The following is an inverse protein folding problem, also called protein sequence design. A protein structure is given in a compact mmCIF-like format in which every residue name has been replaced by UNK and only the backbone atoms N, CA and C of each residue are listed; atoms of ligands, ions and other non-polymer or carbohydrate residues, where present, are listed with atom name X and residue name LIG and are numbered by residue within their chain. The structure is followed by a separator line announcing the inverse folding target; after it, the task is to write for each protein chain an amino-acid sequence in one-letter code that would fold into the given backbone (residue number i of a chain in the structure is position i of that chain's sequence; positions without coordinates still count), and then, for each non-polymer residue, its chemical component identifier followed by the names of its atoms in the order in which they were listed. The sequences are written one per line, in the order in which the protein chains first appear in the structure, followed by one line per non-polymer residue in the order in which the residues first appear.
data_IF_127986378562
#
_entry.id   IF_127986378562
#
_cell.length_a   1.000
_cell.length_b   1.000
_cell.length_c   1.000
_cell.angle_alpha   90.00
_cell.angle_beta   90.00
_cell.angle_gamma   90.00
#
_symmetry.space_group_name_H-M   'P 1'
#
loop_
_entity.id
_entity.type
_entity.pdbx_description
1 polymer ?
#
# COMPACT_ATOMS: atom_id res chain seq x y z
N UNK A 1 -17.23 29.24 -6.64
CA UNK A 1 -16.53 27.99 -5.37
C UNK A 1 -15.58 27.40 -5.76
N UNK A 2 -14.56 27.62 -5.73
CA UNK A 2 -13.57 26.76 -6.12
C UNK A 2 -14.05 25.46 -5.42
N UNK A 3 -13.71 23.85 -5.83
CA UNK A 3 -14.05 23.00 -5.24
C UNK A 3 -13.10 22.73 -4.26
N UNK A 4 -13.59 22.58 -2.99
CA UNK A 4 -12.03 22.44 -1.83
C UNK A 4 -11.07 21.30 -2.59
N UNK A 5 -9.78 21.06 -2.22
CA UNK A 5 -9.28 19.89 -3.12
C UNK A 5 -9.93 18.47 -1.95
N UNK A 6 -10.43 17.72 -2.53
CA UNK A 6 -10.51 15.97 -2.36
C UNK A 6 -9.38 16.07 -1.18
N UNK A 7 -9.51 16.06 -0.36
CA UNK A 7 -8.71 15.79 1.03
C UNK A 7 -8.07 13.86 1.20
N UNK A 8 -6.87 13.94 0.63
CA UNK A 8 -6.56 12.47 0.68
C UNK A 8 -5.93 12.60 1.88
N UNK A 9 -6.68 11.39 2.36
CA UNK A 9 -6.19 11.09 3.36
C UNK A 9 -5.50 9.20 3.14
N UNK A 10 -4.35 8.99 3.30
CA UNK A 10 -3.66 8.08 2.68
C UNK A 10 -3.03 6.92 4.57
N UNK A 11 -3.81 5.79 4.37
CA UNK A 11 -3.48 4.59 5.45
C UNK A 11 -2.10 3.62 4.34
N UNK A 12 -1.49 3.83 5.31
CA UNK A 12 -0.16 2.82 4.93
C UNK A 12 -0.05 1.75 5.80
N UNK A 13 -0.35 0.61 5.07
CA UNK A 13 -0.39 -0.48 6.11
C UNK A 13 0.96 -1.25 5.50
N UNK A 14 1.76 -1.18 6.46
CA UNK A 14 2.89 -1.96 6.73
C UNK A 14 4.44 -1.32 6.41
N UNK A 15 4.64 -0.26 7.06
CA UNK A 15 5.67 0.92 6.17
C UNK A 15 7.10 0.48 6.44
N UNK A 16 7.28 -0.69 7.29
CA UNK A 16 8.97 -0.83 7.35
C UNK A 16 9.61 0.15 6.88
N UNK A 17 10.42 0.87 6.56
CA UNK A 17 10.84 2.10 6.18
C UNK A 17 10.03 3.45 6.44
N UNK A 18 8.62 3.66 6.29
CA UNK A 18 7.63 4.20 5.91
C UNK A 18 8.35 5.15 4.60
N UNK A 19 8.44 4.70 3.43
CA UNK A 19 9.14 5.46 2.12
C UNK A 19 7.81 5.77 1.72
N UNK A 20 6.88 5.01 1.48
CA UNK A 20 5.43 5.01 1.12
C UNK A 20 4.85 6.14 1.70
N UNK A 21 4.98 6.42 3.01
CA UNK A 21 4.69 7.52 3.53
C UNK A 21 5.42 8.43 3.54
N UNK A 22 6.22 8.79 3.15
CA UNK A 22 7.25 9.64 3.17
C UNK A 22 6.90 10.27 1.79
N UNK A 23 6.69 9.70 0.80
CA UNK A 23 6.37 9.82 -0.64
C UNK A 23 4.78 10.77 -1.27
N UNK A 24 3.83 10.07 -0.10
CA UNK A 24 2.78 10.43 0.01
C UNK A 24 2.41 11.95 0.66
N UNK A 25 3.36 11.76 1.34
CA UNK A 25 3.36 13.67 2.56
C UNK A 25 3.77 14.29 1.32
N UNK A 26 5.00 13.93 0.70
CA UNK A 26 5.71 14.85 -0.27
C UNK A 26 4.86 14.97 -1.94
N UNK A 27 3.59 14.17 -1.76
CA UNK A 27 2.64 14.45 -3.22
C UNK A 27 1.63 14.77 -2.06
N UNK A 28 1.59 15.88 -1.04
CA UNK A 28 0.84 17.03 -0.64
C UNK A 28 -0.95 15.99 0.05
N UNK A 29 -0.69 14.46 0.26
CA UNK A 29 -1.61 14.34 1.25
C UNK A 29 -1.78 15.21 2.48
N UNK A 30 -3.33 15.30 2.58
CA UNK A 30 -3.59 16.06 3.25
C UNK A 30 -3.29 15.02 4.92
N UNK A 31 -3.64 13.76 5.06
CA UNK A 31 -3.21 13.08 5.83
C UNK A 31 -2.63 11.91 5.59
N UNK A 32 -1.33 11.48 6.18
CA UNK A 32 -0.86 10.41 6.32
C UNK A 32 -0.62 9.66 7.71
N UNK A 33 -0.77 8.13 7.83
CA UNK A 33 -0.85 7.25 8.78
C UNK A 33 0.16 6.38 8.13
N UNK A 34 1.16 5.96 8.97
CA UNK A 34 2.12 5.17 8.77
C UNK A 34 2.14 3.72 9.92
N UNK A 35 1.45 2.84 8.96
CA UNK A 35 1.50 1.77 10.53
C UNK A 35 2.29 0.49 10.19
N UNK A 36 2.25 -0.48 11.05
CA UNK A 36 3.19 -1.65 11.38
C UNK A 36 2.56 -2.33 12.62
N UNK A 37 2.84 -3.63 12.20
CA UNK A 37 2.76 -5.03 13.23
C UNK A 37 3.54 -4.10 14.62
N UNK A 38 2.86 -3.95 16.16
CA UNK A 38 2.91 -3.54 17.31
C UNK A 38 4.66 -3.82 17.72
N UNK A 39 4.80 -5.63 17.03
CA UNK A 39 5.82 -6.41 17.59
C UNK A 39 6.86 -6.17 16.14
N UNK A 40 6.89 -5.26 15.15
CA UNK A 40 7.69 -4.89 14.49
C UNK A 40 8.95 -3.90 14.87
N UNK A 41 9.92 -4.52 14.71
CA UNK A 41 11.01 -3.47 14.60
C UNK A 41 11.79 -2.23 14.04
N UNK A 42 10.48 -2.10 13.04
CA UNK A 42 10.85 -0.80 12.90
C UNK A 42 10.31 0.84 13.63
N UNK A 43 9.38 -0.12 14.48
CA UNK A 43 8.85 1.01 15.76
C UNK A 43 10.14 1.41 16.64
N UNK A 44 10.92 0.88 16.52
CA UNK A 44 11.93 1.12 17.45
C UNK A 44 12.97 1.75 17.11
N UNK A 45 12.55 2.74 15.53
CA UNK A 45 13.20 4.27 15.53
C UNK A 45 13.29 4.48 14.02
N UNK A 46 13.50 3.09 13.05
CA UNK A 46 13.20 3.64 11.77
C UNK A 46 12.62 4.22 10.95
N UNK A 47 10.75 4.05 11.32
CA UNK A 47 10.07 4.71 11.15
C UNK A 47 10.08 6.50 11.89
N UNK A 48 10.48 6.51 12.55
CA UNK A 48 10.47 7.54 13.14
C UNK A 48 11.62 8.49 12.48
N UNK A 49 12.74 7.70 12.43
CA UNK A 49 14.11 8.73 11.47
C UNK A 49 13.76 9.06 10.35
N UNK A 50 12.93 8.08 9.68
CA UNK A 50 12.66 8.14 8.01
C UNK A 50 11.78 9.56 7.78
N UNK A 51 10.55 9.12 8.47
CA UNK A 51 9.59 10.66 8.65
C UNK A 51 10.66 11.33 9.33
N UNK A 52 10.85 11.97 10.28
CA UNK A 52 12.25 12.99 10.77
C UNK A 52 13.11 13.57 9.48
N UNK A 53 13.76 12.30 9.55
CA UNK A 53 15.19 12.98 8.21
C UNK A 53 14.40 13.35 6.70
N UNK A 54 13.35 13.03 6.61
CA UNK A 54 12.87 13.65 4.96
C UNK A 54 12.21 14.64 5.13
N UNK A 55 10.90 14.66 5.86
CA UNK A 55 10.29 15.67 6.02
C UNK A 55 10.42 17.27 7.28
N UNK A 56 11.48 16.70 8.07
CA UNK A 56 11.09 18.05 9.07
C UNK A 56 11.84 18.88 8.97
N UNK A 57 13.36 19.23 7.85
CA UNK A 57 14.05 19.86 7.13
C UNK A 57 13.41 21.17 6.01
N UNK A 58 12.20 20.35 5.08
CA UNK A 58 12.29 20.77 4.06
C UNK A 58 11.72 21.91 4.21
N UNK A 59 11.70 22.99 3.10
CA UNK A 59 11.03 24.19 2.70
C UNK A 59 10.72 23.71 1.44
N UNK A 60 9.50 24.25 0.77
CA UNK A 60 8.39 24.52 1.99
C UNK A 60 8.37 22.99 2.55
N UNK A 61 7.71 23.16 3.77
CA UNK A 61 6.91 22.03 4.87
C UNK A 61 6.08 21.08 4.48
N UNK A 62 5.81 20.34 4.19
CA UNK A 62 4.98 19.15 3.75
C UNK A 62 3.88 20.27 4.94
N UNK A 63 2.54 20.03 3.97
CA UNK A 63 0.91 20.89 4.56
C UNK A 63 0.14 19.82 5.33
N UNK A 64 0.44 18.66 4.90
CA UNK A 64 -0.37 17.55 5.48
C UNK A 64 0.16 17.52 7.14
N UNK A 65 -0.58 16.63 7.70
CA UNK A 65 -0.54 15.74 8.91
C UNK A 65 0.33 14.47 8.87
N UNK A 66 1.05 13.98 9.10
CA UNK A 66 1.63 12.92 9.30
C UNK A 66 1.81 11.99 10.79
N UNK A 67 2.03 10.44 10.58
CA UNK A 67 1.48 9.98 11.84
C UNK A 67 2.09 8.85 12.24
N UNK A 68 2.60 8.17 12.80
CA UNK A 68 2.33 7.01 12.93
C UNK A 68 1.97 6.08 14.18
N UNK A 69 1.41 4.92 13.93
CA UNK A 69 0.82 3.67 14.64
C UNK A 69 0.87 2.38 14.89
N UNK A 70 1.14 1.74 15.94
CA UNK A 70 1.39 0.73 16.08
C UNK A 70 -0.53 -0.53 15.54
N UNK A 71 -0.40 -1.18 15.02
CA UNK A 71 -1.64 -1.57 14.19
C UNK A 71 -1.16 -3.23 13.70
N UNK A 72 -1.82 -4.27 13.92
CA UNK A 72 -2.18 -5.72 13.85
C UNK A 72 -3.34 -6.29 12.72
N UNK A 73 -3.06 -6.70 11.60
CA UNK A 73 -3.61 -7.17 10.98
C UNK A 73 -4.96 -7.40 11.34
N UNK A 74 -6.29 -7.19 10.89
CA UNK A 74 -7.31 -8.07 11.50
C UNK A 74 -7.91 -7.81 12.72
N UNK A 75 -7.26 -6.75 13.80
CA UNK A 75 -7.57 -6.21 14.92
C UNK A 75 -8.50 -5.22 14.60
N UNK A 76 -9.61 -5.18 14.34
CA UNK A 76 -10.80 -3.95 14.20
C UNK A 76 -11.27 -3.51 15.30
N UNK A 77 -10.86 -3.61 16.31
CA UNK A 77 -11.95 -3.02 17.70
C UNK A 77 -11.26 -2.64 18.61
N UNK A 78 -9.95 -2.36 18.37
CA UNK A 78 -9.25 -1.17 19.48
C UNK A 78 -9.47 0.05 19.00
N UNK A 79 -9.18 1.00 19.61
CA UNK A 79 -9.08 2.51 19.73
C UNK A 79 -8.45 3.13 18.53
N UNK A 80 -7.56 2.67 17.95
CA UNK A 80 -6.72 3.15 16.55
C UNK A 80 -7.71 2.87 15.77
N UNK A 81 -8.77 1.21 15.25
CA UNK A 81 -9.12 0.66 14.07
C UNK A 81 -10.44 1.49 14.13
N UNK A 82 -11.28 1.54 15.61
CA UNK A 82 -12.69 2.51 15.56
C UNK A 82 -12.37 3.70 15.63
N UNK A 83 -11.08 4.74 15.63
CA UNK A 83 -11.46 6.09 15.16
C UNK A 83 -10.73 5.90 13.96
N UNK A 84 -10.47 5.07 13.02
CA UNK A 84 -10.22 5.53 11.97
C UNK A 84 -10.66 4.70 10.67
N UNK A 85 -12.26 4.25 11.16
CA UNK A 85 -12.92 3.09 10.30
C UNK A 85 -13.61 4.41 8.68
N UNK A 86 -13.22 3.83 8.01
CA UNK A 86 -13.34 4.51 6.14
C UNK A 86 -13.06 5.40 6.70
N UNK A 87 -11.69 6.09 7.23
CA UNK A 87 -11.49 7.15 7.40
C UNK A 87 -10.14 7.85 6.28
N UNK A 88 -9.76 6.93 5.17
CA UNK A 88 -9.22 6.50 4.32
C UNK A 88 -9.45 6.93 2.75
N UNK A 89 -9.42 7.32 1.96
CA UNK A 89 -9.49 7.40 0.84
C UNK A 89 -8.64 6.94 -0.51
N UNK A 90 -7.20 6.85 0.25
CA UNK A 90 -6.25 5.98 -0.72
C UNK A 90 -5.96 4.89 0.87
N UNK A 91 -5.13 3.46 0.54
CA UNK A 91 -4.52 2.80 1.16
C UNK A 91 -3.32 2.14 0.50
N UNK A 92 -2.43 2.39 0.62
CA UNK A 92 -0.89 1.66 0.24
C UNK A 92 -0.44 0.76 0.84
N UNK A 93 -0.57 -0.70 0.32
CA UNK A 93 0.07 -2.01 0.59
C UNK A 93 1.46 -2.16 0.08
N UNK A 94 2.22 -2.36 0.07
CA UNK A 94 3.71 -2.32 -0.63
C UNK A 94 4.66 -3.80 0.00
N UNK A 95 4.36 -4.78 -0.62
CA UNK A 95 5.41 -5.59 -0.56
C UNK A 95 4.56 -6.37 0.72
N UNK A 96 3.20 -6.27 1.32
CA UNK A 96 2.68 -6.92 2.25
C UNK A 96 2.52 -8.67 2.31
N UNK A 97 2.44 -8.97 1.36
CA UNK A 97 1.60 -9.95 0.58
C UNK A 97 2.41 -11.56 1.02
N UNK A 98 3.12 -11.77 1.19
CA UNK A 98 4.42 -12.78 1.81
C UNK A 98 3.19 -13.89 2.96
N UNK A 99 2.79 -13.26 3.94
CA UNK A 99 1.97 -14.23 4.40
C UNK A 99 0.76 -14.65 4.22
N UNK A 100 0.45 -15.82 3.22
CA UNK A 100 -0.77 -16.64 2.97
C UNK A 100 -1.69 -16.58 4.01
N UNK A 101 -1.47 -16.79 5.21
CA UNK A 101 -2.38 -17.05 6.71
C UNK A 101 -3.02 -15.67 6.94
N UNK A 102 -2.06 -14.82 6.34
CA UNK A 102 -2.89 -13.13 6.97
C UNK A 102 -3.31 -12.48 5.57
N UNK A 103 -3.69 -12.62 4.79
CA UNK A 103 -4.07 -12.60 3.32
C UNK A 103 -5.36 -12.25 3.85
N UNK A 104 -6.68 -13.21 4.49
CA UNK A 104 -7.81 -11.99 4.69
C UNK A 104 -7.72 -11.11 5.84
N UNK A 105 -6.81 -11.30 7.31
CA UNK A 105 -6.65 -10.55 7.99
C UNK A 105 -6.48 -9.06 7.08
N UNK A 106 -5.34 -8.86 6.54
CA UNK A 106 -5.28 -8.24 5.70
C UNK A 106 -6.15 -7.25 4.72
N UNK A 107 -7.35 -8.05 3.87
CA UNK A 107 -8.30 -7.73 3.35
C UNK A 107 -9.34 -6.96 3.67
N UNK A 108 -9.52 -8.09 5.28
CA UNK A 108 -10.60 -7.35 6.20
C UNK A 108 -9.81 -5.63 6.90
N UNK A 109 -8.77 -5.77 7.32
CA UNK A 109 -8.27 -4.28 7.87
C UNK A 109 -7.93 -3.11 6.48
N UNK A 110 -7.84 -3.63 4.62
CA UNK A 110 -8.01 -2.76 3.88
C UNK A 110 -9.49 -2.31 3.73
N UNK A 111 -10.42 -3.27 3.82
CA UNK A 111 -11.91 -2.95 3.87
C UNK A 111 -12.55 -2.09 5.10
N UNK A 112 -11.99 -1.87 6.14
CA UNK A 112 -12.07 -1.54 7.23
C UNK A 112 -11.81 -0.18 7.80
N UNK A 113 -10.64 0.00 6.71
CA UNK A 113 -10.28 1.91 6.82
C UNK A 113 -10.62 2.66 5.10
N UNK A 114 -10.49 1.94 4.27
CA UNK A 114 -11.01 2.59 3.15
C UNK A 114 -12.49 3.19 3.40
N UNK A 115 -12.53 4.35 2.80
CA UNK A 115 -13.58 5.55 3.18
C UNK A 115 -13.92 5.23 1.92
N UNK A 116 -15.44 5.51 1.59
CA UNK A 116 -15.88 5.07 0.13
C UNK A 116 -15.57 5.65 -0.84
N UNK A 117 -15.74 5.45 -2.26
CA UNK A 117 -14.81 5.60 -3.37
C UNK A 117 -13.44 5.54 -2.97
N UNK A 118 -13.37 4.97 -2.11
CA UNK A 118 -11.36 5.23 -1.91
C UNK A 118 -10.49 3.86 -2.72
N UNK A 119 -9.55 3.68 -2.72
CA UNK A 119 -8.65 3.14 -3.61
C UNK A 119 -7.23 2.10 -2.81
N UNK A 120 -7.37 1.17 -2.56
CA UNK A 120 -6.28 0.26 -2.26
C UNK A 120 -5.38 0.50 -3.26
N UNK A 121 -3.97 0.79 -3.85
CA UNK A 121 -2.71 0.20 -4.45
C UNK A 121 -1.86 -0.70 -3.83
N UNK A 122 -1.79 -1.29 -4.36
CA UNK A 122 -0.89 -3.30 -4.06
C UNK A 122 -0.12 -2.99 -4.77
N UNK A 123 1.70 -3.22 -4.50
CA UNK A 123 2.41 -3.16 -5.04
C UNK A 123 3.16 -4.23 -4.51
N UNK A 124 4.07 -4.92 -5.00
CA UNK A 124 4.54 -6.56 -4.88
C UNK A 124 5.25 -7.02 -5.73
N UNK A 125 6.91 -6.94 -5.45
CA UNK A 125 7.63 -7.92 -6.03
C UNK A 125 6.75 -9.78 -6.11
N UNK A 126 8.09 -10.31 -6.35
CA UNK A 126 7.53 -11.82 -6.55
C UNK A 126 8.93 -12.48 -5.61
N UNK A 127 9.59 -11.86 -4.58
CA UNK A 127 10.39 -12.28 -3.74
C UNK A 127 10.34 -13.70 -2.99
N UNK A 128 8.54 -13.33 -3.04
CA UNK A 128 7.98 -15.01 -1.72
C UNK A 128 7.35 -16.02 -2.60
N UNK A 129 7.61 -15.64 -4.22
CA UNK A 129 7.29 -16.31 -4.99
C UNK A 129 5.33 -16.01 -5.88
N UNK A 130 5.44 -15.95 -7.11
CA UNK A 130 3.90 -15.10 -7.95
C UNK A 130 2.39 -16.23 -7.05
N UNK A 131 3.15 -17.51 -7.10
CA UNK A 131 1.48 -17.93 -6.66
C UNK A 131 0.90 -17.76 -5.08
N UNK A 132 2.24 -16.99 -4.62
CA UNK A 132 1.19 -16.19 -3.10
C UNK A 132 0.91 -14.97 -3.10
N UNK A 133 1.48 -14.24 -4.18
CA UNK A 133 0.58 -13.05 -4.47
C UNK A 133 -0.21 -12.96 -5.16
N UNK A 134 -0.77 -14.03 -5.78
CA UNK A 134 -1.70 -14.57 -6.84
C UNK A 134 -3.16 -14.70 -5.81
N UNK A 135 -2.39 -15.45 -5.30
CA UNK A 135 -3.79 -16.03 -3.10
C UNK A 135 -4.11 -14.78 -3.02
N UNK A 136 -3.33 -13.79 -2.80
CA UNK A 136 -3.50 -12.56 -1.75
C UNK A 136 -4.85 -11.67 -2.93
N UNK A 137 -4.80 -11.82 -4.43
CA UNK A 137 -6.09 -11.16 -5.24
C UNK A 137 -7.11 -11.91 -4.96
N UNK A 138 -7.04 -13.24 -4.96
CA UNK A 138 -8.33 -14.02 -4.63
C UNK A 138 -9.33 -13.73 -3.63
N UNK A 139 -7.66 -13.76 -2.66
CA UNK A 139 -9.19 -13.11 -1.36
C UNK A 139 -9.39 -12.03 -1.43
N UNK A 140 -8.74 -11.15 -1.87
CA UNK A 140 -9.55 -9.43 -1.86
C UNK A 140 -10.52 -9.66 -2.91
N UNK A 141 -10.88 -10.09 -3.46
CA UNK A 141 -11.96 -10.72 -4.55
C UNK A 141 -13.01 -10.94 -3.82
N UNK A 142 -12.54 -12.43 -2.83
CA UNK A 142 -13.59 -12.76 -2.22
C UNK A 142 -13.75 -12.17 -1.08
N UNK A 143 -13.16 -11.02 -0.58
CA UNK A 143 -13.33 -10.63 0.48
C UNK A 143 -14.16 -8.63 -0.32
N UNK A 144 -14.74 -8.76 -1.02
CA UNK A 144 -16.06 -7.70 -1.48
C UNK A 144 -15.30 -6.30 -2.19
N UNK A 145 -13.62 -6.83 -2.84
CA UNK A 145 -12.93 -6.09 -3.77
C UNK A 145 -13.28 -6.24 -5.25
N UNK A 146 -13.20 -5.31 -5.96
CA UNK A 146 -12.74 -5.40 -7.38
C UNK A 146 -11.43 -5.00 -7.92
N UNK A 147 -11.04 -5.38 -8.79
CA UNK A 147 -9.71 -5.27 -9.37
C UNK A 147 -9.89 -4.32 -10.38
N UNK A 148 -9.58 -2.92 -10.18
CA UNK A 148 -9.74 -1.59 -11.32
C UNK A 148 -8.88 -1.48 -12.41
N UNK A 149 -7.59 -2.07 -11.90
CA UNK A 149 -6.45 -1.99 -12.88
C UNK A 149 -5.01 -3.47 -12.33
N UNK A 150 -4.79 -3.81 -13.12
CA UNK A 150 -3.66 -4.72 -12.73
C UNK A 150 -2.65 -5.01 -13.66
N UNK A 151 -1.52 -4.66 -13.84
CA UNK A 151 -0.22 -4.66 -14.39
C UNK A 151 0.94 -5.19 -14.21
N UNK A 152 2.10 -5.57 -14.27
CA UNK A 152 3.49 -6.24 -13.98
C UNK A 152 4.51 -4.50 -14.42
N UNK A 153 5.22 -4.18 -13.73
CA UNK A 153 5.92 -3.38 -14.31
C UNK A 153 7.51 -3.43 -14.29
N UNK A 154 8.46 -3.70 -15.21
CA UNK A 154 9.40 -3.66 -14.99
C UNK A 154 10.33 -3.06 -13.82
N UNK A 155 11.00 -3.29 -13.07
CA UNK A 155 12.20 -2.31 -11.80
C UNK A 155 13.68 -1.91 -12.35
N UNK A 156 13.74 -2.83 -13.45
CA UNK A 156 15.27 -2.65 -14.21
C UNK A 156 15.43 -1.80 -15.40
N UNK A 157 14.71 -1.97 -16.11
CA UNK A 157 15.03 -1.45 -17.40
C UNK A 157 13.60 -0.11 -17.29
N UNK A 158 14.09 0.85 -18.44
CA UNK A 158 13.17 1.86 -18.77
C UNK A 158 12.80 1.67 -19.84
N UNK A 159 12.11 2.77 -20.81
CA UNK A 159 12.15 3.03 -22.44
C UNK A 159 12.86 4.16 -22.42
N UNK A 160 13.70 5.00 -23.75
CA UNK A 160 14.28 5.20 -24.36
C UNK A 160 14.11 7.10 -23.89
N UNK A 161 12.99 7.24 -23.59
CA UNK A 161 11.90 8.69 -22.85
C UNK A 161 11.86 8.52 -21.50
N UNK A 162 12.21 7.66 -20.61
CA UNK A 162 12.19 7.61 -19.25
C UNK A 162 10.97 6.68 -18.70
N UNK A 163 10.36 6.67 -19.58
CA UNK A 163 8.90 5.44 -19.52
C UNK A 163 9.13 4.56 -19.23
N UNK A 164 8.03 3.68 -18.50
CA UNK A 164 7.99 2.59 -17.66
C UNK A 164 7.68 1.20 -18.50
N UNK A 165 8.47 0.02 -18.84
CA UNK A 165 8.32 -0.63 -19.14
C UNK A 165 6.81 -1.54 -18.41
N UNK A 166 5.74 -2.03 -18.91
CA UNK A 166 4.77 -2.77 -18.38
C UNK A 166 4.66 -4.09 -19.16
N UNK A 167 3.77 -5.14 -18.52
CA UNK A 167 3.25 -5.78 -19.45
C UNK A 167 1.72 -6.42 -18.49
N UNK A 168 1.20 -7.48 -19.26
CA UNK A 168 0.00 -7.81 -18.61
C UNK A 168 0.28 -8.81 -17.66
N UNK A 169 -0.38 -8.54 -16.26
CA UNK A 169 -0.73 -9.33 -15.06
C UNK A 169 -1.17 -11.17 -15.19
N UNK A 170 -0.34 -11.84 -14.84
CA UNK A 170 -0.87 -13.28 -14.99
C UNK A 170 -0.66 -14.27 -13.92
N UNK A 171 -1.78 -14.94 -13.19
CA UNK A 171 -1.53 -15.53 -11.66
C UNK A 171 -0.34 -16.61 -12.11
N UNK A 172 -0.32 -17.15 -13.35
CA UNK A 172 0.81 -17.92 -13.39
C UNK A 172 1.97 -17.61 -14.59
N UNK A 173 3.26 -17.77 -14.63
CA UNK A 173 3.89 -17.01 -15.73
C UNK A 173 4.40 -18.52 -16.48
N UNK A 174 4.45 -19.31 -17.28
CA UNK A 174 5.12 -20.52 -17.89
C UNK A 174 6.17 -19.89 -18.11
N UNK A 175 7.24 -20.79 -17.79
CA UNK A 175 9.09 -20.59 -18.35
C UNK A 175 9.34 -19.55 -17.30
N UNK A 176 9.56 -18.58 -16.51
CA UNK A 176 9.45 -17.72 -15.94
C UNK A 176 10.18 -18.32 -14.23
N UNK A 177 11.71 -18.37 -14.07
CA UNK A 177 12.40 -18.83 -13.49
C UNK A 177 12.45 -17.34 -12.58
N UNK A 178 12.76 -18.17 -11.18
CA UNK A 178 13.31 -16.55 -9.97
C UNK A 178 14.12 -15.47 -10.10
N UNK A 179 14.94 -15.67 -11.33
CA UNK A 179 16.11 -13.97 -11.79
C UNK A 179 14.87 -13.39 -12.38
N UNK A 180 13.77 -13.96 -13.22
CA UNK A 180 13.41 -13.24 -13.76
C UNK A 180 11.79 -12.36 -13.16
N UNK A 181 11.47 -13.15 -12.28
CA UNK A 181 10.72 -12.91 -11.28
C UNK A 181 11.04 -11.82 -10.64
N UNK A 182 12.86 -11.24 -10.03
CA UNK A 182 12.91 -10.13 -9.53
C UNK A 182 12.72 -9.25 -10.17
N UNK A 183 13.17 -9.10 -11.53
CA UNK A 183 12.97 -8.18 -12.31
C UNK A 183 11.47 -7.64 -12.22
N UNK A 184 10.49 -7.93 -11.84
CA UNK A 184 8.87 -7.23 -12.11
C UNK A 184 8.97 -6.98 -10.64
N UNK A 185 7.46 -5.47 -10.51
CA UNK A 185 6.54 -6.01 -9.59
C UNK A 185 5.33 -6.37 -10.31
N UNK A 186 4.14 -6.28 -9.44
CA UNK A 186 2.48 -6.26 -9.90
C UNK A 186 2.10 -4.88 -9.16
N UNK A 187 1.39 -4.17 -9.69
CA UNK A 187 1.02 -2.68 -9.21
C UNK A 187 -0.82 -3.19 -9.47
N UNK A 188 -1.64 -3.01 -8.58
CA UNK A 188 -2.91 -3.32 -8.68
C UNK A 188 -3.44 -2.21 -8.36
N UNK A 189 -4.64 -1.40 -8.30
CA UNK A 189 -5.93 -0.86 -7.63
C UNK A 189 -7.11 -1.96 -7.35
N UNK A 190 -7.41 -1.75 -6.42
CA UNK A 190 -8.81 -2.10 -5.82
C UNK A 190 -9.41 -0.93 -5.84
N UNK A 191 -10.76 -1.46 -5.23
CA UNK A 191 -11.90 -0.78 -5.27
C UNK A 191 -12.92 -1.28 -4.19
N UNK A 192 -13.92 -0.93 -3.80
CA UNK A 192 -15.20 -1.70 -3.68
C UNK A 192 -15.96 -2.52 -3.96
N UNK A 193 -16.66 -3.75 -4.36
CA UNK A 193 -17.52 -3.81 -5.09
C UNK A 193 -18.75 -3.15 -5.09
N UNK A 194 -18.97 -2.70 -6.26
CA UNK A 194 -20.60 -1.85 -5.78
C UNK A 194 -20.10 -0.13 -5.66
N UNK A 195 -18.91 0.04 -6.01
CA UNK A 195 -18.25 1.30 -5.86
C UNK A 195 -17.33 1.49 -7.03
#
# INVERSE_FOLDING_TARGET
TTPKPTQTNTFISYTGAALPSVICALADASKVVATDHPSSPAFSGAIAFNIEHNLAKRTPKVAGEVSMHPHEWGVLDDSFATANKGGFSRIVAADCFWMRSQHENLARTMQWFLSPGGKVWVVAGFHTGRAIVAGFFETVLENGFVIESIYERDLVARLEDGGEIRREWVPVREGEGTENQKRWCVIAVLKRKGE
#
